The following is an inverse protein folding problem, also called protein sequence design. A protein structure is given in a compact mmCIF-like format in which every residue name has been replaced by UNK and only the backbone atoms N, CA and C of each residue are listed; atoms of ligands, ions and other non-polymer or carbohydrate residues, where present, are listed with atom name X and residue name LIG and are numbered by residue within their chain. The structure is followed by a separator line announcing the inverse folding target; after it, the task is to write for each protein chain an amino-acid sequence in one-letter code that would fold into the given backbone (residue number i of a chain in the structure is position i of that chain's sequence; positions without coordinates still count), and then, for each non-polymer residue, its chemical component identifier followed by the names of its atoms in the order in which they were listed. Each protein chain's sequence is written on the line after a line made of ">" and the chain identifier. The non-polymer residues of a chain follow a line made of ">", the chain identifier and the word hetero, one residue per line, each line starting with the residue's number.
data_IF_714720859095
#
_entry.id   IF_714720859095
#
_cell.length_a   1.000
_cell.length_b   1.000
_cell.length_c   1.000
_cell.angle_alpha   90.00
_cell.angle_beta   90.00
_cell.angle_gamma   90.00
#
_symmetry.space_group_name_H-M   'P 1'
#
loop_
_entity.id
_entity.type
_entity.pdbx_description
1 polymer ?
#
# COMPACT_ATOMS: atom_id res chain seq x y z
N UNK A 1 -8.73 5.44 -9.79
CA UNK A 1 -9.48 5.45 -8.68
C UNK A 1 -11.00 5.05 -8.93
N UNK A 2 -11.88 4.56 -8.14
CA UNK A 2 -13.09 3.41 -7.93
C UNK A 2 -14.28 4.69 -7.00
N UNK A 3 -15.45 5.00 -7.68
CA UNK A 3 -16.81 5.61 -7.11
C UNK A 3 -15.90 6.68 -6.23
N UNK A 4 -15.58 7.44 -6.48
CA UNK A 4 -14.61 8.37 -5.34
C UNK A 4 -14.49 7.96 -3.98
N UNK A 5 -14.38 7.03 -3.73
CA UNK A 5 -14.21 6.35 -2.36
C UNK A 5 -12.65 5.91 -2.25
N UNK A 6 -12.05 5.30 -3.48
CA UNK A 6 -10.97 4.45 -3.47
C UNK A 6 -9.57 5.06 -4.60
N UNK A 7 -8.44 5.03 -3.88
CA UNK A 7 -7.65 5.43 -5.14
C UNK A 7 -6.79 3.85 -5.47
N UNK A 8 -6.87 3.77 -6.20
CA UNK A 8 -5.83 2.30 -6.62
C UNK A 8 -4.42 2.96 -7.25
N UNK A 9 -3.26 2.65 -6.65
CA UNK A 9 -1.91 2.99 -7.38
C UNK A 9 -1.31 1.60 -7.40
N UNK A 10 -0.51 2.05 -8.99
CA UNK A 10 0.17 0.62 -9.19
C UNK A 10 1.77 1.78 -9.25
N UNK A 11 2.38 0.12 -8.59
CA UNK A 11 4.12 0.88 -8.35
C UNK A 11 4.95 0.37 -9.90
N UNK A 12 5.27 1.54 -10.62
CA UNK A 12 6.12 1.20 -11.99
C UNK A 12 7.28 0.69 -11.70
N UNK A 13 7.89 0.79 -10.40
CA UNK A 13 9.36 0.30 -10.27
C UNK A 13 9.09 -0.24 -9.11
N UNK A 14 9.54 -1.67 -8.94
CA UNK A 14 9.14 -2.55 -7.89
C UNK A 14 10.85 -2.84 -7.06
N UNK A 15 10.69 -2.79 -5.70
CA UNK A 15 12.14 -2.87 -5.11
C UNK A 15 11.76 -4.31 -4.24
N UNK A 16 12.91 -5.01 -4.09
CA UNK A 16 12.57 -6.31 -3.07
C UNK A 16 12.00 -5.57 -1.51
N UNK A 17 11.69 -6.36 -0.75
CA UNK A 17 11.48 -6.61 0.25
C UNK A 17 10.22 -5.33 0.66
N UNK A 18 9.86 -4.87 2.55
CA UNK A 18 8.71 -3.91 2.55
C UNK A 18 9.08 -2.75 2.42
N UNK A 19 8.20 -2.21 1.74
CA UNK A 19 8.02 -0.57 1.72
C UNK A 19 8.09 0.01 2.48
N UNK A 20 8.97 0.86 2.73
CA UNK A 20 8.58 1.46 4.44
C UNK A 20 7.62 2.84 4.12
N UNK A 21 7.46 3.47 3.51
CA UNK A 21 6.23 4.20 3.12
C UNK A 21 4.62 3.04 3.62
N UNK A 22 4.95 1.79 2.97
CA UNK A 22 3.78 0.90 3.20
C UNK A 22 3.75 0.51 4.30
N UNK A 23 4.25 0.13 5.07
CA UNK A 23 4.77 -0.20 6.50
C UNK A 23 4.24 0.88 7.62
N UNK A 24 4.73 2.83 7.35
CA UNK A 24 4.33 3.10 7.84
C UNK A 24 2.67 3.62 7.46
N UNK A 25 2.28 3.76 6.36
CA UNK A 25 1.06 4.28 6.08
C UNK A 25 0.10 2.52 6.96
N UNK A 26 0.40 1.53 6.60
CA UNK A 26 -0.87 0.68 7.76
C UNK A 26 -0.09 1.10 8.87
N UNK A 27 0.92 0.96 9.44
CA UNK A 27 0.41 1.42 11.13
C UNK A 27 -0.10 2.12 11.21
N UNK A 28 0.47 3.52 10.67
CA UNK A 28 -0.44 4.69 11.05
C UNK A 28 -1.87 4.36 10.82
N UNK A 29 -2.72 4.21 9.79
CA UNK A 29 -4.10 3.86 9.64
C UNK A 29 -4.41 2.80 10.25
N UNK A 30 -3.63 1.87 10.96
CA UNK A 30 -4.12 1.20 12.24
C UNK A 30 -4.41 1.79 13.63
N UNK A 31 -3.75 2.48 13.90
CA UNK A 31 -3.46 3.67 15.25
C UNK A 31 -4.28 4.56 15.01
N UNK A 32 -5.50 5.00 13.71
CA UNK A 32 -6.68 6.05 13.41
C UNK A 32 -5.60 7.28 13.13
N UNK A 33 -4.66 7.07 12.22
CA UNK A 33 -4.04 9.03 12.04
C UNK A 33 -4.84 9.33 10.93
N UNK A 34 -5.27 10.29 11.37
CA UNK A 34 -5.88 10.75 10.35
C UNK A 34 -5.39 12.21 9.15
N UNK A 35 -4.23 12.13 9.07
CA UNK A 35 -3.65 13.37 8.41
C UNK A 35 -2.61 12.84 7.02
N UNK A 36 -3.43 11.48 7.06
CA UNK A 36 -2.69 10.26 5.96
C UNK A 36 -3.98 9.77 4.82
N UNK A 37 -4.31 9.81 3.65
CA UNK A 37 -5.13 8.64 2.81
C UNK A 37 -4.50 7.52 4.03
N UNK A 38 -6.04 6.64 4.38
CA UNK A 38 -6.04 5.71 4.90
C UNK A 38 -5.72 4.86 3.69
N UNK A 39 -4.75 3.35 4.49
CA UNK A 39 -4.42 2.51 3.44
C UNK A 39 -5.21 0.99 3.62
N UNK A 40 -5.86 0.68 2.85
CA UNK A 40 -7.18 -0.27 2.64
C UNK A 40 -6.60 -1.39 2.08
N UNK A 41 -5.69 -1.71 1.95
CA UNK A 41 -5.16 -2.82 1.47
C UNK A 41 -3.82 -2.69 0.28
N UNK A 42 -2.94 -4.02 0.31
CA UNK A 42 -1.82 -3.52 -0.82
C UNK A 42 -1.52 -4.94 -1.32
N UNK A 43 -1.41 -5.31 -2.58
CA UNK A 43 -1.16 -6.47 -3.23
C UNK A 43 0.45 -6.77 -3.08
N UNK A 44 1.03 -7.94 -3.09
CA UNK A 44 2.21 -8.33 -2.96
C UNK A 44 2.28 -9.53 -3.64
N UNK A 45 3.75 -9.73 -4.31
CA UNK A 45 4.65 -10.69 -5.12
C UNK A 45 5.27 -11.23 -4.02
N UNK A 46 5.01 -12.53 -4.04
CA UNK A 46 6.03 -13.10 -3.09
C UNK A 46 7.02 -14.09 -4.09
N UNK A 47 8.14 -13.98 -4.45
CA UNK A 47 9.10 -14.33 -5.54
C UNK A 47 9.60 -15.90 -5.09
N UNK A 48 10.35 -16.71 -5.80
CA UNK A 48 10.57 -17.92 -5.94
C UNK A 48 12.33 -17.90 -4.42
N UNK A 49 12.38 -16.56 -3.84
CA UNK A 49 12.94 -16.69 -2.68
C UNK A 49 12.33 -16.43 -1.84
N UNK A 50 11.26 -16.07 -1.35
CA UNK A 50 10.61 -15.49 0.02
C UNK A 50 10.22 -14.19 -0.18
N UNK A 51 10.89 -13.47 -1.34
CA UNK A 51 11.10 -11.99 -0.73
C UNK A 51 9.42 -11.25 -0.94
N UNK A 52 9.13 -10.18 -0.37
CA UNK A 52 8.22 -9.97 -0.98
C UNK A 52 8.36 -8.18 -1.94
N UNK A 53 7.33 -8.44 -2.28
CA UNK A 53 7.79 -7.25 -3.14
C UNK A 53 5.95 -6.88 -3.58
N UNK A 54 6.01 -5.34 -3.43
CA UNK A 54 4.59 -4.32 -3.24
C UNK A 54 4.43 -4.19 -4.92
N UNK A 55 3.66 -4.46 -5.30
CA UNK A 55 2.58 -4.40 -6.52
C UNK A 55 2.03 -3.03 -6.90
N UNK A 56 0.91 -3.17 -5.71
CA UNK A 56 0.13 -1.88 -5.43
C UNK A 56 -0.58 -1.86 -4.49
N UNK A 57 -0.99 -0.45 -4.32
CA UNK A 57 -1.70 -0.15 -3.18
C UNK A 57 -2.96 0.53 -3.16
N UNK A 58 -3.92 0.02 -2.50
CA UNK A 58 -5.19 0.58 -2.49
C UNK A 58 -5.83 1.96 -1.44
N UNK A 59 -6.07 2.62 -1.14
CA UNK A 59 -6.12 3.94 -0.24
C UNK A 59 -7.77 4.93 -0.49
N UNK A 60 -8.01 4.98 0.64
CA UNK A 60 -8.96 5.94 0.84
C UNK A 60 -8.84 7.22 0.01
N UNK A 61 -9.76 7.37 -1.14
CA UNK A 61 -9.92 8.85 -1.69
C UNK A 61 -10.36 9.88 -0.62
N UNK A 62 -9.57 10.76 -1.15
CA UNK A 62 -9.64 12.10 -0.32
C UNK A 62 -10.04 13.52 -1.25
#
# INVERSE_FOLDING_TARGET
>A
IIGSCMMIKVLRRVSAGMHPELEMGSFLTEQGFTHISAMLGQVTRIDKQGIQHALMVVQRYL
#
